data_IF_968442507650
#
_entry.id   IF_968442507650
#
_cell.length_a   1.000
_cell.length_b   1.000
_cell.length_c   1.000
_cell.angle_alpha   90.00
_cell.angle_beta   90.00
_cell.angle_gamma   90.00
#
_symmetry.space_group_name_H-M   'P 1'
#
loop_
_entity.id
_entity.type
_entity.pdbx_description
1 polymer ?
#
# COMPACT_ATOMS: atom_id res chain seq x y z
N UNK A 1 -60.09 -22.68 -0.14
CA UNK A 1 -60.92 -22.35 -1.34
C UNK A 1 -59.91 -20.92 -1.59
N UNK A 2 -59.56 -20.54 -2.48
CA UNK A 2 -58.72 -21.20 -3.60
C UNK A 2 -57.21 -20.43 -4.03
N UNK A 3 -56.53 -21.39 -4.35
CA UNK A 3 -55.24 -20.12 -5.07
C UNK A 3 -55.75 -20.19 -6.20
N UNK A 4 -54.93 -19.04 -6.90
CA UNK A 4 -54.85 -18.61 -8.25
C UNK A 4 -53.68 -17.81 -8.28
N UNK A 5 -52.66 -18.18 -8.63
CA UNK A 5 -51.42 -17.84 -9.40
C UNK A 5 -51.22 -16.71 -10.32
N UNK A 6 -50.78 -15.66 -10.30
CA UNK A 6 -49.89 -14.48 -11.03
C UNK A 6 -50.08 -14.92 -12.68
N UNK A 7 -50.57 -14.08 -14.17
CA UNK A 7 -49.17 -14.16 -15.04
C UNK A 7 -48.42 -12.99 -14.85
N UNK A 8 -47.29 -13.05 -15.41
CA UNK A 8 -45.71 -12.41 -15.90
C UNK A 8 -46.10 -11.55 -16.45
N UNK A 9 -45.45 -10.11 -16.25
CA UNK A 9 -44.92 -9.17 -17.34
C UNK A 9 -43.31 -8.89 -17.36
N UNK A 10 -42.28 -9.62 -17.79
CA UNK A 10 -41.53 -9.35 -18.26
C UNK A 10 -41.63 -7.75 -19.15
N UNK A 11 -40.70 -6.62 -18.81
CA UNK A 11 -40.12 -6.04 -19.93
C UNK A 11 -39.28 -5.01 -19.34
N UNK A 12 -37.77 -5.11 -19.27
CA UNK A 12 -36.83 -4.56 -19.89
C UNK A 12 -36.76 -2.97 -20.01
N UNK A 13 -35.97 -2.27 -19.25
CA UNK A 13 -35.72 -1.12 -19.65
C UNK A 13 -34.13 -1.06 -18.47
N UNK A 14 -32.40 0.07 -18.92
CA UNK A 14 -31.88 -0.56 -19.23
C UNK A 14 -31.30 -0.15 -17.48
N UNK A 15 -30.28 -1.06 -17.21
CA UNK A 15 -29.16 -0.79 -15.69
C UNK A 15 -28.02 0.00 -16.23
N UNK A 16 -28.00 1.32 -16.66
CA UNK A 16 -26.88 1.94 -17.14
C UNK A 16 -26.90 3.66 -16.55
N UNK A 17 -26.11 3.80 -15.00
CA UNK A 17 -24.86 3.72 -15.37
C UNK A 17 -24.14 3.15 -13.98
N UNK A 18 -23.42 2.21 -13.55
CA UNK A 18 -22.78 2.72 -12.36
C UNK A 18 -22.13 3.97 -12.32
N UNK A 19 -22.33 4.82 -11.60
CA UNK A 19 -20.97 6.14 -11.41
C UNK A 19 -19.68 5.28 -11.09
N UNK A 20 -19.08 5.01 -11.96
CA UNK A 20 -17.62 5.00 -11.85
C UNK A 20 -16.79 6.17 -10.75
N UNK A 21 -16.77 5.63 -9.55
CA UNK A 21 -16.03 6.64 -8.39
C UNK A 21 -15.15 7.34 -9.21
N UNK A 22 -14.60 8.48 -9.49
CA UNK A 22 -13.86 9.17 -9.50
C UNK A 22 -12.29 8.69 -9.24
N UNK A 23 -11.20 8.21 -10.34
CA UNK A 23 -10.60 7.51 -10.10
C UNK A 23 -9.58 8.69 -9.17
N UNK A 24 -9.13 8.67 -8.03
CA UNK A 24 -7.48 9.45 -8.01
C UNK A 24 -7.24 10.75 -7.59
N UNK A 25 -8.38 11.35 -7.75
CA UNK A 25 -8.05 12.48 -7.22
C UNK A 25 -8.17 13.36 -5.36
N UNK A 26 -6.81 13.20 -5.00
CA UNK A 26 -6.41 13.52 -3.75
C UNK A 26 -7.08 14.86 -3.55
N UNK A 27 -7.86 15.60 -2.57
CA UNK A 27 -7.98 16.91 -1.87
C UNK A 27 -7.02 17.83 -2.23
N UNK A 28 -7.67 18.95 -2.75
CA UNK A 28 -6.50 19.84 -2.58
C UNK A 28 -5.72 20.24 -1.56
N UNK A 29 -4.82 20.28 -1.53
CA UNK A 29 -3.61 20.57 -0.19
C UNK A 29 -3.20 19.46 0.70
N UNK A 30 -3.49 17.72 -0.05
CA UNK A 30 -2.84 17.10 0.81
C UNK A 30 -1.37 16.52 -0.36
N UNK A 31 -0.21 17.04 0.72
CA UNK A 31 1.01 16.13 -0.27
C UNK A 31 0.75 14.68 -0.48
N UNK A 32 1.53 14.20 -1.91
CA UNK A 32 0.80 12.68 -2.17
C UNK A 32 2.64 12.27 -2.79
N UNK A 33 2.16 11.41 -2.62
CA UNK A 33 4.21 10.46 -3.18
C UNK A 33 3.02 9.50 -4.70
N UNK A 34 4.12 8.73 -5.14
CA UNK A 34 3.50 7.80 -6.23
C UNK A 34 4.10 6.28 -5.69
N UNK A 35 3.19 5.36 -5.48
CA UNK A 35 3.06 4.22 -5.51
C UNK A 35 2.83 3.13 -6.43
N UNK A 36 3.09 1.82 -6.49
CA UNK A 36 2.52 0.94 -7.08
C UNK A 36 1.26 0.38 -6.46
N UNK A 37 0.01 0.67 -6.47
CA UNK A 37 -1.06 -0.20 -5.68
C UNK A 37 -1.65 -1.56 -6.14
N UNK A 38 -1.98 -2.29 -5.23
CA UNK A 38 -2.55 -3.77 -5.72
C UNK A 38 -3.75 -3.32 -5.24
N UNK A 39 -4.51 -4.02 -6.04
CA UNK A 39 -6.32 -3.30 -5.79
C UNK A 39 -7.25 -4.56 -5.68
N UNK A 40 -5.74 -5.63 -6.02
CA UNK A 40 -6.97 -6.94 -5.95
C UNK A 40 -5.98 -8.11 -6.05
N UNK A 41 -6.14 -9.39 -5.87
CA UNK A 41 -5.12 -10.58 -5.96
C UNK A 41 -4.40 -11.01 -7.36
N UNK A 42 -4.69 -10.24 -8.64
CA UNK A 42 -4.61 -11.05 -9.49
C UNK A 42 -3.28 -11.15 -9.78
N UNK A 43 -2.02 -10.96 -9.18
CA UNK A 43 -0.72 -10.92 -9.79
C UNK A 43 0.27 -9.82 -9.57
N UNK A 44 1.59 -9.27 -9.78
CA UNK A 44 1.67 -8.23 -9.83
C UNK A 44 1.99 -7.80 -10.95
N UNK A 45 1.37 -8.18 -12.37
CA UNK A 45 1.37 -7.64 -13.70
C UNK A 45 -0.70 -6.52 -12.76
N UNK A 46 -0.97 -6.49 -12.63
CA UNK A 46 -2.25 -6.00 -12.24
C UNK A 46 -1.82 -4.98 -11.49
N UNK A 47 -0.66 -4.73 -10.88
CA UNK A 47 -0.15 -3.38 -10.14
C UNK A 47 -0.05 -2.30 -10.90
N UNK A 48 -0.73 -1.02 -10.32
CA UNK A 48 -1.21 0.41 -11.07
C UNK A 48 -0.40 1.56 -10.17
N UNK A 49 0.47 2.17 -10.96
CA UNK A 49 1.03 3.19 -10.89
C UNK A 49 -0.14 4.52 -10.62
N UNK A 50 0.04 5.18 -9.02
CA UNK A 50 -1.07 6.04 -8.42
C UNK A 50 -0.07 6.79 -7.28
N UNK A 51 -0.63 7.99 -7.22
CA UNK A 51 -0.92 9.07 -6.28
C UNK A 51 -1.59 8.45 -4.78
N UNK A 52 -0.97 8.29 -4.14
CA UNK A 52 -1.55 8.62 -3.06
C UNK A 52 -1.03 9.50 -1.63
N UNK A 53 -1.67 9.70 -0.82
CA UNK A 53 -1.38 10.93 0.40
C UNK A 53 -0.04 10.44 1.17
N UNK A 54 1.34 11.30 1.55
CA UNK A 54 2.22 11.23 2.10
C UNK A 54 1.90 10.61 3.47
N UNK A 55 3.27 9.94 3.85
CA UNK A 55 2.62 8.84 4.84
C UNK A 55 3.63 9.53 5.89
N UNK A 56 3.17 9.77 7.02
CA UNK A 56 3.70 10.42 8.43
C UNK A 56 4.20 9.37 9.55
N UNK A 57 5.28 9.58 9.69
CA UNK A 57 5.88 8.33 11.00
C UNK A 57 5.10 8.97 12.07
N UNK A 58 4.33 8.02 13.11
CA UNK A 58 3.87 7.93 13.98
C UNK A 58 4.69 7.61 15.12
N UNK A 59 4.58 7.21 16.31
CA UNK A 59 5.24 7.30 17.50
C UNK A 59 6.39 6.09 16.84
N UNK A 60 7.49 5.87 17.63
CA UNK A 60 8.80 4.69 17.45
C UNK A 60 9.10 4.34 15.83
N UNK A 61 8.27 5.52 14.92
CA UNK A 61 8.51 5.09 13.63
C UNK A 61 9.62 6.02 13.04
N UNK A 62 10.06 5.78 11.66
CA UNK A 62 10.67 6.99 10.47
C UNK A 62 10.00 6.71 9.67
N UNK A 63 10.45 7.72 8.82
CA UNK A 63 9.38 8.20 7.29
C UNK A 63 11.12 7.86 6.40
N UNK A 64 10.67 7.18 5.38
CA UNK A 64 12.16 6.73 4.72
C UNK A 64 11.69 7.31 3.19
N UNK A 65 12.98 8.04 2.58
CA UNK A 65 12.90 8.66 1.03
C UNK A 65 13.35 7.08 0.55
N UNK A 66 12.63 6.19 -0.37
CA UNK A 66 13.07 5.09 -0.78
C UNK A 66 14.06 4.96 -1.73
N UNK A 67 15.17 4.76 -1.78
CA UNK A 67 16.68 4.71 -3.41
C UNK A 67 16.52 3.47 -3.65
N UNK A 68 16.59 2.56 -3.10
CA UNK A 68 16.65 0.99 -3.50
C UNK A 68 15.33 0.67 -2.84
N UNK A 69 14.32 -0.51 -3.94
CA UNK A 69 13.47 -1.59 -2.88
C UNK A 69 13.97 -2.81 -3.73
N UNK A 70 13.94 -3.72 -3.47
CA UNK A 70 13.83 -5.09 -3.67
C UNK A 70 13.06 -5.73 -3.99
N UNK A 71 12.93 -6.72 -4.96
CA UNK A 71 11.90 -7.81 -5.49
C UNK A 71 11.85 -9.26 -4.84
N UNK A 72 11.09 -9.77 -4.11
CA UNK A 72 11.04 -10.86 -3.39
C UNK A 72 10.10 -11.77 -4.41
N UNK A 73 10.30 -13.02 -3.82
CA UNK A 73 8.93 -14.41 -4.44
C UNK A 73 7.64 -13.99 -3.25
N UNK A 74 8.24 -13.06 -2.31
CA UNK A 74 6.98 -13.21 -1.22
C UNK A 74 6.10 -11.93 -1.74
N UNK A 75 6.77 -11.36 -2.65
CA UNK A 75 5.76 -10.02 -2.85
C UNK A 75 4.84 -10.67 -3.96
N UNK A 76 5.18 -11.24 -4.76
CA UNK A 76 4.35 -12.23 -6.24
C UNK A 76 3.12 -13.14 -5.58
N UNK A 77 3.66 -13.64 -4.18
CA UNK A 77 2.84 -14.72 -3.94
C UNK A 77 1.99 -14.16 -2.62
N UNK A 78 2.31 -12.82 -2.30
CA UNK A 78 1.28 -11.96 -1.77
C UNK A 78 0.31 -11.55 -2.58
N UNK A 79 0.38 -11.15 -3.82
CA UNK A 79 -0.33 -10.85 -4.83
C UNK A 79 -0.95 -11.74 -5.47
N UNK A 80 -1.00 -12.96 -5.28
CA UNK A 80 -1.83 -13.99 -5.91
C UNK A 80 -2.60 -15.09 -4.33
N UNK A 81 -2.39 -14.24 -3.34
CA UNK A 81 -3.14 -15.38 -1.91
C UNK A 81 -2.79 -16.42 -1.87
N UNK A 82 -0.62 -16.66 -2.12
CA UNK A 82 -0.35 -17.59 -2.02
C UNK A 82 0.91 -17.36 -0.68
N UNK A 83 0.53 -16.21 -0.24
CA UNK A 83 0.90 -15.77 1.21
C UNK A 83 0.51 -15.92 2.06
N UNK A 84 0.23 -16.19 3.51
CA UNK A 84 -0.23 -16.44 4.84
C UNK A 84 -0.62 -14.71 5.03
N UNK A 85 -0.43 -13.87 4.69
CA UNK A 85 -1.13 -12.68 5.07
C UNK A 85 -1.69 -12.03 3.68
N UNK A 86 -3.22 -11.01 4.59
CA UNK A 86 -3.88 -10.77 3.96
C UNK A 86 -4.49 -9.19 4.28
N UNK A 87 -3.74 -8.26 3.59
CA UNK A 87 -3.62 -6.89 4.29
C UNK A 87 -5.08 -6.20 3.22
N UNK A 88 -5.14 -5.06 4.00
CA UNK A 88 -6.16 -4.35 3.73
C UNK A 88 -5.71 -3.48 1.96
N UNK A 89 -7.23 -3.51 0.93
CA UNK A 89 -6.78 -2.80 0.06
C UNK A 89 -7.06 -1.40 -0.04
N UNK A 90 -6.53 -0.61 -0.97
CA UNK A 90 -5.17 -0.96 -2.01
C UNK A 90 -3.90 -1.44 -0.91
N UNK A 91 -3.18 -1.88 -1.72
CA UNK A 91 -2.35 -2.07 -0.98
C UNK A 91 -0.82 -1.64 -1.45
N UNK A 92 0.43 -1.54 -0.64
CA UNK A 92 1.57 -1.72 -1.50
C UNK A 92 2.47 -2.86 -1.07
N UNK A 93 3.00 -3.30 -2.35
CA UNK A 93 3.94 -4.16 -1.60
C UNK A 93 5.39 -3.87 -1.53
N UNK A 94 6.25 -5.04 -1.38
CA UNK A 94 7.25 -4.67 -1.33
C UNK A 94 8.00 -4.41 0.00
N UNK A 95 9.07 -5.47 0.58
CA UNK A 95 9.45 -6.07 1.96
C UNK A 95 10.69 -5.21 2.36
N UNK A 96 11.52 -5.05 1.50
CA UNK A 96 13.00 -4.56 1.42
C UNK A 96 13.31 -3.18 1.01
N UNK A 97 14.33 -2.71 1.50
CA UNK A 97 14.76 -1.43 0.94
C UNK A 97 15.80 -0.82 2.19
N UNK A 98 16.71 0.18 0.98
CA UNK A 98 17.06 0.92 1.14
C UNK A 98 16.73 2.23 0.99
N UNK A 99 16.58 3.46 2.15
CA UNK A 99 16.53 4.74 2.17
C UNK A 99 17.26 5.79 2.86
N UNK A 100 16.95 7.05 2.72
CA UNK A 100 17.26 8.18 3.52
C UNK A 100 16.02 8.28 4.62
N UNK A 101 16.46 8.87 5.70
CA UNK A 101 15.38 9.09 6.70
C UNK A 101 15.00 10.37 6.49
N UNK A 102 13.59 10.47 6.20
CA UNK A 102 13.47 12.20 6.05
C UNK A 102 12.68 12.95 6.76
N UNK A 103 12.31 11.69 8.06
CA UNK A 103 11.30 12.24 9.16
C UNK A 103 11.33 11.30 10.46
N UNK A 104 11.26 11.96 11.14
CA UNK A 104 11.50 10.64 12.56
C UNK A 104 9.93 10.76 13.78
N UNK A 105 9.53 10.12 14.39
CA UNK A 105 8.59 10.00 14.89
C UNK A 105 8.41 10.40 16.60
N UNK A 106 7.57 10.45 17.30
CA UNK A 106 8.27 10.79 18.76
C UNK A 106 8.62 9.52 19.32
N UNK A 107 9.59 9.03 20.16
CA UNK A 107 10.27 8.26 20.68
C UNK A 107 11.45 7.46 19.95
N UNK A 108 11.48 8.22 18.72
CA UNK A 108 12.97 7.51 18.29
C UNK A 108 14.64 8.80 18.21
N UNK A 109 15.03 7.73 18.84
CA UNK A 109 16.38 7.93 19.66
C UNK A 109 17.53 7.37 18.92
N UNK A 110 17.53 6.27 18.34
CA UNK A 110 18.68 5.31 17.59
C UNK A 110 19.05 5.82 16.31
N UNK A 111 18.38 6.83 15.74
CA UNK A 111 18.72 7.27 14.00
C UNK A 111 18.23 8.48 14.10
N UNK A 112 18.71 9.53 12.97
CA UNK A 112 18.24 11.03 12.62
C UNK A 112 18.15 10.76 11.53
N UNK A 113 17.32 11.89 10.89
CA UNK A 113 17.32 12.64 9.81
C UNK A 113 18.26 12.46 8.69
N UNK A 114 18.30 12.39 7.66
CA UNK A 114 19.72 12.61 6.49
C UNK A 114 20.72 10.70 6.56
N UNK A 115 20.21 10.27 7.34
CA UNK A 115 20.83 9.02 7.34
C UNK A 115 20.02 8.07 6.05
N UNK A 116 21.19 7.29 5.53
CA UNK A 116 21.18 6.14 4.73
C UNK A 116 21.09 4.63 5.63
N UNK A 117 19.68 4.15 5.51
CA UNK A 117 19.41 2.91 6.40
C UNK A 117 19.03 1.73 5.50
N UNK A 118 19.49 0.66 5.65
CA UNK A 118 18.89 -0.64 5.21
C UNK A 118 17.44 -1.32 6.26
N UNK A 119 15.90 -1.42 6.05
CA UNK A 119 15.36 -2.25 6.23
C UNK A 119 15.54 -3.80 6.75
N UNK A 120 15.24 -3.44 8.43
CA UNK A 120 15.23 -5.46 8.50
C UNK A 120 13.64 -5.89 9.06
N UNK A 121 13.84 -6.64 8.97
CA UNK A 121 12.77 -7.76 9.26
C UNK A 121 11.32 -7.18 9.79
N UNK A 122 10.22 -6.76 9.73
CA UNK A 122 8.96 -6.35 10.02
C UNK A 122 8.08 -6.28 8.67
N UNK A 123 7.04 -5.75 9.22
CA UNK A 123 5.67 -5.69 9.07
C UNK A 123 5.07 -4.63 7.25
N UNK A 124 6.35 -4.22 6.83
CA UNK A 124 6.12 -3.39 5.26
C UNK A 124 6.65 -4.19 4.30
N UNK A 125 5.43 -4.24 3.59
CA UNK A 125 5.08 -4.98 2.45
C UNK A 125 4.14 -6.35 2.80
N UNK A 126 3.97 -6.18 3.98
CA UNK A 126 3.26 -7.19 4.66
C UNK A 126 1.87 -7.24 5.08
N UNK A 127 1.18 -5.98 6.25
CA UNK A 127 0.59 -6.05 6.71
C UNK A 127 0.19 -4.14 6.48
N UNK A 128 1.76 -3.86 6.66
CA UNK A 128 1.65 -2.18 6.36
C UNK A 128 2.11 -1.70 4.81
N UNK A 129 1.84 -0.63 3.92
CA UNK A 129 2.34 -0.58 3.06
C UNK A 129 4.23 -0.48 3.14
N UNK A 130 3.94 -0.94 1.64
CA UNK A 130 5.38 -1.46 1.81
C UNK A 130 6.49 -0.47 0.79
N UNK A 131 8.02 -1.08 0.35
CA UNK A 131 8.75 -0.08 -0.34
C UNK A 131 8.18 0.28 -1.73
N UNK A 132 7.06 -0.84 -2.82
CA UNK A 132 7.06 -0.17 -3.79
C UNK A 132 6.26 1.39 -3.74
N UNK A 133 7.08 2.09 -3.50
CA UNK A 133 6.55 3.34 -3.04
C UNK A 133 7.73 4.42 -3.32
N UNK A 134 7.69 5.52 -3.44
CA UNK A 134 8.62 7.27 -3.00
C UNK A 134 9.09 7.01 -1.63
N UNK A 135 8.20 6.72 -0.59
CA UNK A 135 8.34 6.94 0.76
C UNK A 135 7.42 5.45 1.48
N UNK A 136 7.77 5.27 2.34
CA UNK A 136 7.77 4.37 3.59
C UNK A 136 7.88 4.15 5.10
N UNK A 137 6.94 4.25 5.52
CA UNK A 137 6.93 3.87 7.46
C UNK A 137 7.49 2.81 7.46
N UNK A 138 8.30 3.19 8.79
CA UNK A 138 9.03 1.44 9.36
C UNK A 138 9.59 2.05 10.93
N UNK A 139 9.28 0.89 11.30
CA UNK A 139 9.57 1.08 12.90
C UNK A 139 11.13 1.52 12.82
N UNK A 140 11.72 2.43 13.88
CA UNK A 140 12.65 2.68 14.30
C UNK A 140 14.26 1.49 14.50
N UNK A 141 13.56 0.41 15.10
CA UNK A 141 13.80 -0.57 15.86
C UNK A 141 14.19 -1.53 14.49
N UNK A 142 13.90 -1.66 13.20
CA UNK A 142 13.45 -2.21 12.07
C UNK A 142 14.58 -1.65 11.13
N UNK A 143 15.21 -0.81 11.08
CA UNK A 143 15.99 -0.18 10.23
C UNK A 143 17.52 -0.52 11.17
N UNK A 144 18.65 -0.56 10.10
CA UNK A 144 20.13 -0.61 10.70
C UNK A 144 20.51 0.35 9.69
N UNK A 145 21.69 1.35 9.75
CA UNK A 145 22.88 1.52 9.10
C UNK A 145 23.63 1.04 7.93
N UNK A 146 23.94 0.99 6.95
CA UNK A 146 24.66 0.25 5.84
C UNK A 146 25.65 1.32 6.20
N UNK A 147 26.90 0.35 5.60
CA UNK A 147 28.44 0.43 4.92
C UNK A 147 28.69 1.72 4.13
N UNK A 148 29.35 2.57 4.51
CA UNK A 148 29.81 3.48 3.99
C UNK A 148 30.87 2.99 2.87
#
# INVERSE_FOLDING_TARGET
>A
MENKAVPNRERNGPLTESRQRPKGVLARGVEAMRAWLMEGYEGVESLRLDEVPDPQPGLEQVLLRVKFAALNPADAFLARRMYPANPSLPHILGRDGVGEIEAVGPGVENVCVGETVGILRCEVGVEQWGTLAEKVVVPAKSVARIPT
#
